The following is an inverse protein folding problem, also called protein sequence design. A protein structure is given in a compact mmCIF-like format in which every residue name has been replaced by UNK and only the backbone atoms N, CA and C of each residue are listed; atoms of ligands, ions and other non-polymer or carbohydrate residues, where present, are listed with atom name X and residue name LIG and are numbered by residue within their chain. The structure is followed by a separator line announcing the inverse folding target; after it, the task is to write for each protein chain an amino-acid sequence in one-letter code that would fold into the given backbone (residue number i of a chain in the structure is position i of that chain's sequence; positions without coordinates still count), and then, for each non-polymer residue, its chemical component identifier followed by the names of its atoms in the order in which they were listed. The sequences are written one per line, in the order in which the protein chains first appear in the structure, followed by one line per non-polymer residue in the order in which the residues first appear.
data_IF_145344600343
#
_entry.id   IF_145344600343
#
_cell.length_a   1.000
_cell.length_b   1.000
_cell.length_c   1.000
_cell.angle_alpha   90.00
_cell.angle_beta   90.00
_cell.angle_gamma   90.00
#
_symmetry.space_group_name_H-M   'P 1'
#
loop_
_entity.id
_entity.type
_entity.pdbx_description
1 polymer ?
#
# COMPACT_ATOMS: atom_id res chain seq x y z
N UNK A 1 19.60 22.45 -4.47
CA UNK A 1 18.23 21.80 -3.65
C UNK A 1 17.75 20.47 -4.07
N UNK A 2 18.85 19.98 -3.72
CA UNK A 2 18.53 18.52 -4.71
C UNK A 2 17.83 17.29 -3.43
N UNK A 3 18.50 17.39 -2.25
CA UNK A 3 18.72 16.45 -0.80
C UNK A 3 17.09 16.87 -0.07
N UNK A 4 16.39 17.57 -0.73
CA UNK A 4 14.95 17.53 -0.18
C UNK A 4 13.97 17.03 -1.14
N UNK A 5 14.44 16.35 -2.13
CA UNK A 5 13.78 16.37 -3.11
C UNK A 5 13.73 14.43 -3.05
N UNK A 6 14.90 13.97 -2.95
CA UNK A 6 14.86 12.42 -2.65
C UNK A 6 14.80 12.10 -1.39
N UNK A 7 14.51 13.28 -0.26
CA UNK A 7 13.85 12.53 0.72
C UNK A 7 12.27 12.52 0.77
N UNK A 8 11.96 13.55 -0.34
CA UNK A 8 9.95 13.13 -0.71
C UNK A 8 9.93 11.88 -0.89
N UNK A 9 10.63 11.70 -2.12
CA UNK A 9 10.60 10.85 -3.14
C UNK A 9 10.71 9.47 -2.09
N UNK A 10 11.96 9.30 -1.89
CA UNK A 10 11.87 8.12 -0.34
C UNK A 10 10.61 8.03 0.52
N UNK A 11 10.32 9.25 0.96
CA UNK A 11 8.71 9.10 2.12
C UNK A 11 8.11 9.11 1.37
N UNK A 12 7.52 8.70 -0.02
CA UNK A 12 6.80 8.69 -0.87
C UNK A 12 6.61 7.07 -1.22
N UNK A 13 7.65 6.83 -1.48
CA UNK A 13 8.04 5.19 -2.11
C UNK A 13 7.75 4.79 -0.46
N UNK A 14 8.30 4.92 0.14
CA UNK A 14 8.19 3.87 1.51
C UNK A 14 6.66 3.71 1.99
N UNK A 15 6.04 5.17 2.20
CA UNK A 15 4.42 4.97 2.26
C UNK A 15 3.83 4.40 1.51
N UNK A 16 4.11 3.95 0.22
CA UNK A 16 3.57 3.12 -0.96
C UNK A 16 3.72 1.70 -0.59
N UNK A 17 5.27 1.56 0.08
CA UNK A 17 5.40 -0.17 0.46
C UNK A 17 4.86 -0.17 1.20
N UNK A 18 4.59 0.95 2.71
CA UNK A 18 3.62 0.59 3.63
C UNK A 18 2.39 -0.14 3.49
N UNK A 19 1.88 1.02 2.56
CA UNK A 19 0.37 0.48 2.33
C UNK A 19 -0.05 -0.50 1.78
N UNK A 20 1.05 -1.20 0.25
CA UNK A 20 0.72 -2.56 0.07
C UNK A 20 0.93 -3.98 1.04
N UNK A 21 2.06 -3.74 2.06
CA UNK A 21 2.03 -4.72 3.07
C UNK A 21 0.80 -4.89 4.07
N UNK A 22 0.72 -5.99 4.06
CA UNK A 22 -0.36 -6.60 5.08
C UNK A 22 -0.02 -6.65 6.68
N UNK A 23 1.42 -5.69 7.12
CA UNK A 23 2.00 -5.76 8.36
C UNK A 23 1.79 -4.55 8.57
N UNK A 24 1.64 -4.53 10.21
CA UNK A 24 1.77 -2.75 10.75
C UNK A 24 2.81 -2.99 11.08
N UNK A 25 3.08 -1.02 10.82
CA UNK A 25 4.31 -0.42 10.78
C UNK A 25 5.50 -1.07 12.07
N UNK A 26 4.52 -1.76 13.62
CA UNK A 26 5.54 -2.40 14.06
C UNK A 26 6.24 -3.22 14.40
N UNK A 27 5.40 -3.81 13.08
CA UNK A 27 6.02 -5.78 13.25
C UNK A 27 7.43 -5.22 11.75
N UNK A 28 7.16 -4.02 10.90
CA UNK A 28 7.92 -3.95 10.04
C UNK A 28 9.49 -2.74 10.78
N UNK A 29 9.15 -2.54 11.70
CA UNK A 29 10.23 -2.08 12.50
C UNK A 29 10.99 -2.96 13.27
N UNK A 30 10.24 -3.69 13.83
CA UNK A 30 10.67 -5.15 13.98
C UNK A 30 11.73 -5.66 13.50
N UNK A 31 11.16 -6.36 12.49
CA UNK A 31 11.98 -6.82 11.17
C UNK A 31 12.91 -6.31 10.76
N UNK A 32 12.83 -4.79 10.36
CA UNK A 32 14.01 -3.80 9.99
C UNK A 32 15.18 -3.75 11.30
N UNK A 33 14.71 -4.21 12.46
CA UNK A 33 15.48 -3.74 13.57
C UNK A 33 15.51 -1.96 13.67
N UNK A 34 14.47 -1.29 13.59
CA UNK A 34 14.77 -0.05 14.10
C UNK A 34 13.97 0.47 14.56
N UNK A 35 13.80 1.18 15.42
CA UNK A 35 12.72 2.33 16.60
C UNK A 35 12.04 2.84 15.92
N UNK A 36 10.52 2.66 15.93
CA UNK A 36 9.07 3.16 15.81
C UNK A 36 8.88 4.98 14.60
N UNK A 37 9.96 5.68 16.01
CA UNK A 37 10.35 6.63 15.86
C UNK A 37 11.25 7.03 15.09
N UNK A 38 11.69 5.91 14.14
CA UNK A 38 12.81 6.58 13.44
C UNK A 38 12.09 6.46 12.39
N UNK A 39 11.28 5.56 11.94
CA UNK A 39 10.40 4.74 10.84
C UNK A 39 9.36 6.28 10.38
N UNK A 40 9.37 7.09 11.54
CA UNK A 40 7.72 7.89 11.40
C UNK A 40 8.68 9.12 11.43
N UNK A 41 10.26 9.36 11.61
CA UNK A 41 10.77 10.77 10.98
C UNK A 41 11.16 10.24 9.72
N UNK A 42 11.44 9.29 8.84
CA UNK A 42 11.33 9.32 7.61
C UNK A 42 10.05 9.21 6.55
N UNK A 43 9.07 9.09 7.22
CA UNK A 43 7.55 9.42 6.76
C UNK A 43 7.60 10.74 7.14
N UNK A 44 8.10 11.34 7.93
CA UNK A 44 7.83 12.61 8.09
C UNK A 44 8.41 13.60 7.30
N UNK A 45 9.59 12.80 6.84
CA UNK A 45 10.40 13.99 6.07
C UNK A 45 11.83 14.62 6.66
N UNK A 46 11.47 14.33 7.97
CA UNK A 46 12.47 14.76 9.19
C UNK A 46 13.39 14.28 9.28
N UNK A 47 13.92 13.36 8.96
CA UNK A 47 15.20 12.34 8.95
C UNK A 47 15.35 11.46 7.42
N UNK A 48 16.84 11.56 6.97
CA UNK A 48 16.97 10.66 5.62
C UNK A 48 18.29 9.83 6.27
N UNK A 49 17.37 8.36 5.78
CA UNK A 49 18.25 7.29 6.28
C UNK A 49 19.59 7.64 5.48
N UNK A 50 20.55 6.54 6.50
CA UNK A 50 22.24 6.32 5.89
C UNK A 50 21.89 5.46 4.50
N UNK A 51 23.10 5.13 4.03
CA UNK A 51 22.90 4.17 2.93
C UNK A 51 22.75 2.67 3.99
N UNK A 52 23.03 2.11 4.44
CA UNK A 52 22.81 0.89 5.33
C UNK A 52 21.61 0.57 5.36
N UNK A 53 20.95 1.95 6.34
CA UNK A 53 19.87 1.60 6.60
C UNK A 53 18.37 1.37 5.37
N UNK A 54 19.22 2.40 3.80
CA UNK A 54 18.53 2.61 2.95
C UNK A 54 18.53 1.18 2.01
N UNK A 55 19.78 0.23 2.34
CA UNK A 55 19.94 -1.08 1.94
C UNK A 55 19.33 -1.61 2.61
N UNK A 56 18.88 -1.90 3.87
CA UNK A 56 17.95 -2.78 4.78
C UNK A 56 16.71 -3.02 3.96
N UNK A 57 16.04 -1.21 3.85
CA UNK A 57 14.39 -1.27 3.42
C UNK A 57 14.57 -2.09 2.17
N UNK A 58 15.65 -1.58 0.96
CA UNK A 58 15.99 -2.04 -0.47
C UNK A 58 15.70 -3.54 -0.11
N UNK A 59 16.53 -4.23 0.73
CA UNK A 59 16.46 -5.64 0.60
C UNK A 59 15.17 -6.36 1.53
N UNK A 60 14.37 -5.70 2.23
CA UNK A 60 13.61 -5.81 3.03
C UNK A 60 11.93 -6.29 1.82
N UNK A 61 11.92 -5.10 1.34
CA UNK A 61 10.88 -4.56 0.48
C UNK A 61 11.22 -5.51 -1.08
N UNK A 62 12.27 -5.93 -1.71
CA UNK A 62 12.89 -6.76 -2.67
C UNK A 62 12.48 -5.46 -3.75
N UNK A 63 13.28 -4.28 -3.66
CA UNK A 63 13.03 -2.80 -4.62
C UNK A 63 14.47 -2.77 -4.48
N UNK A 64 14.97 -1.71 -5.54
CA UNK A 64 16.39 -0.57 -5.69
C UNK A 64 16.03 0.30 -4.73
N UNK A 65 17.66 0.64 -4.65
CA UNK A 65 17.58 1.80 -3.82
C UNK A 65 17.46 3.14 -4.89
N UNK A 66 17.42 3.18 -6.38
CA UNK A 66 17.19 3.45 -6.93
C UNK A 66 15.56 3.80 -7.21
N UNK A 67 15.16 3.26 -7.18
CA UNK A 67 13.84 3.26 -7.39
C UNK A 67 12.78 3.35 -6.28
N UNK A 68 13.59 3.25 -5.00
CA UNK A 68 13.18 4.17 -3.65
C UNK A 68 13.22 5.40 -3.31
N UNK A 69 14.43 6.31 -4.01
CA UNK A 69 14.92 7.40 -4.08
C UNK A 69 14.55 8.26 -5.34
N UNK A 70 13.67 7.69 -6.76
CA UNK A 70 13.79 7.96 -7.98
C UNK A 70 12.55 9.19 -7.85
N UNK A 71 12.91 9.64 -9.18
CA UNK A 71 11.69 11.24 -9.32
C UNK A 71 10.60 10.43 -9.06
N UNK A 72 9.74 10.66 -8.77
CA UNK A 72 7.56 10.60 -8.34
C UNK A 72 7.31 12.03 -9.15
N UNK A 73 7.65 11.34 -10.55
CA UNK A 73 6.80 12.39 -11.88
C UNK A 73 4.86 12.45 -10.93
N UNK A 74 5.71 13.60 -9.97
CA UNK A 74 3.76 14.23 -9.49
C UNK A 74 3.41 14.83 -10.44
N UNK A 75 2.94 14.69 -11.98
CA UNK A 75 2.59 15.76 -12.99
C UNK A 75 0.63 15.91 -12.03
N UNK A 76 1.29 17.25 -11.39
CA UNK A 76 -0.26 17.44 -10.50
C UNK A 76 -1.64 17.20 -11.60
N UNK A 77 -1.88 16.65 -12.38
CA UNK A 77 -3.34 16.78 -13.48
C UNK A 77 -3.55 15.65 -14.08
N UNK A 78 -3.47 14.44 -12.92
CA UNK A 78 -4.02 13.26 -13.45
C UNK A 78 -4.59 12.68 -12.40
N UNK A 79 -5.98 12.14 -12.73
CA UNK A 79 -6.83 11.45 -11.51
C UNK A 79 -5.54 10.22 -11.54
N UNK A 80 -4.84 10.33 -10.51
CA UNK A 80 -4.70 8.97 -10.37
C UNK A 80 -5.79 7.86 -9.88
N UNK A 81 -5.55 6.79 -10.84
CA UNK A 81 -6.55 5.82 -10.52
C UNK A 81 -6.91 5.58 -9.12
N UNK A 82 -8.15 5.47 -8.56
CA UNK A 82 -8.13 5.94 -7.60
C UNK A 82 -7.70 4.47 -7.05
N UNK A 83 -6.87 3.60 -6.68
CA UNK A 83 -6.15 2.67 -5.58
C UNK A 83 -7.25 3.41 -4.22
N UNK A 84 -8.44 3.55 -4.25
CA UNK A 84 -8.76 3.91 -3.21
C UNK A 84 -7.82 2.84 -2.12
N UNK A 85 -7.28 4.08 -0.95
CA UNK A 85 -6.93 2.76 0.21
C UNK A 85 -8.38 1.79 0.54
N UNK A 86 -8.55 0.43 -0.08
CA UNK A 86 -9.63 -0.83 0.32
C UNK A 86 -8.96 -0.92 1.77
N UNK A 87 -9.23 -0.61 2.35
CA UNK A 87 -8.76 -0.97 3.98
C UNK A 87 -10.28 -1.54 4.18
N UNK A 88 -10.82 -2.74 4.10
CA UNK A 88 -11.13 -3.64 5.39
C UNK A 88 -10.85 -4.11 6.04
N UNK A 89 -10.68 -4.09 7.70
CA UNK A 89 -10.67 -5.21 8.54
C UNK A 89 -11.22 -6.50 8.06
N UNK A 90 -11.82 -7.03 7.35
CA UNK A 90 -12.05 -8.14 6.30
C UNK A 90 -11.38 -9.33 5.66
N UNK A 91 -9.86 -9.33 5.32
CA UNK A 91 -9.13 -10.19 4.84
C UNK A 91 -9.52 -11.33 5.05
N UNK A 92 -9.84 -12.20 6.62
CA UNK A 92 -10.45 -13.17 7.20
C UNK A 92 -11.41 -14.21 6.37
N UNK A 93 -12.55 -13.15 6.04
CA UNK A 93 -14.07 -13.19 5.45
C UNK A 93 -13.96 -13.36 3.77
N UNK A 94 -12.82 -12.73 3.28
CA UNK A 94 -13.12 -12.34 2.04
C UNK A 94 -12.46 -13.85 1.44
N UNK A 95 -11.44 -14.33 2.11
CA UNK A 95 -11.15 -15.49 1.49
C UNK A 95 -12.09 -16.58 1.77
N UNK A 96 -12.95 -16.54 3.13
CA UNK A 96 -14.12 -17.82 3.34
C UNK A 96 -15.03 -17.26 2.17
N UNK A 97 -15.44 -15.92 1.91
CA UNK A 97 -16.43 -15.56 0.59
C UNK A 97 -15.95 -15.88 -0.63
N UNK A 98 -14.82 -15.69 -1.14
CA UNK A 98 -14.46 -16.24 -2.10
C UNK A 98 -14.15 -17.79 -2.12
N UNK A 99 -14.19 -18.73 -1.39
CA UNK A 99 -14.57 -19.61 -1.32
C UNK A 99 -15.76 -20.18 -1.38
N UNK A 100 -16.72 -19.72 -0.81
CA UNK A 100 -17.95 -19.69 -0.45
C UNK A 100 -18.49 -19.83 -2.40
N UNK A 101 -18.55 -18.78 -2.85
CA UNK A 101 -18.56 -17.97 -4.21
C UNK A 101 -18.23 -19.25 -5.20
N UNK A 102 -16.70 -19.63 -4.96
CA UNK A 102 -16.28 -20.84 -6.14
C UNK A 102 -17.60 -21.99 -6.04
N UNK A 103 -17.64 -22.37 -4.76
CA UNK A 103 -18.61 -23.17 -4.39
C UNK A 103 -19.84 -23.15 -4.70
N UNK A 104 -20.38 -22.17 -5.28
CA UNK A 104 -22.02 -21.57 -5.66
C UNK A 104 -22.13 -22.12 -7.46
N UNK A 105 -23.41 -22.31 -7.51
CA UNK A 105 -23.48 -23.11 -9.13
C UNK A 105 -23.79 -21.85 -9.88
N UNK A 106 -23.94 -21.24 -11.16
CA UNK A 106 -23.74 -20.69 -11.72
C UNK A 106 -25.06 -19.59 -11.60
N UNK A 107 -26.13 -20.57 -11.53
CA UNK A 107 -27.74 -19.69 -11.44
C UNK A 107 -27.71 -18.51 -10.13
N UNK A 108 -27.32 -19.27 -9.28
CA UNK A 108 -27.24 -18.28 -8.47
C UNK A 108 -26.01 -17.05 -7.79
N UNK A 109 -24.99 -17.54 -8.65
CA UNK A 109 -24.14 -16.70 -9.15
C UNK A 109 -25.12 -15.39 -9.76
N UNK A 110 -25.61 -15.61 -10.89
CA UNK A 110 -26.13 -14.72 -11.51
C UNK A 110 -27.20 -13.98 -10.80
N UNK A 111 -28.05 -15.07 -9.84
CA UNK A 111 -29.22 -13.94 -9.17
C UNK A 111 -28.12 -12.93 -8.11
N UNK A 112 -26.86 -13.59 -7.33
CA UNK A 112 -26.03 -12.08 -7.09
C UNK A 112 -25.87 -11.36 -7.36
N UNK A 113 -25.52 -11.65 -8.84
CA UNK A 113 -24.48 -10.10 -9.98
C UNK A 113 -25.87 -9.04 -9.88
N UNK A 114 -27.53 -9.71 -10.79
CA UNK A 114 -28.66 -9.26 -10.91
C UNK A 114 -28.89 -8.43 -9.68
N UNK A 115 -28.98 -8.87 -8.46
CA UNK A 115 -28.91 -7.99 -7.09
C UNK A 115 -27.81 -7.53 -6.68
N UNK A 116 -26.83 -7.22 -6.94
CA UNK A 116 -25.87 -6.35 -6.92
C UNK A 116 -25.79 -5.08 -8.18
N UNK A 117 -25.91 -5.30 -9.25
CA UNK A 117 -26.62 -4.50 -10.10
C UNK A 117 -27.91 -3.42 -9.61
N UNK A 118 -28.78 -4.07 -8.80
CA UNK A 118 -29.77 -2.97 -8.56
C UNK A 118 -29.32 -2.48 -7.80
N UNK A 119 -28.64 -3.21 -6.56
CA UNK A 119 -28.54 -1.82 -5.26
C UNK A 119 -27.19 -0.93 -6.16
N UNK A 120 -26.26 -0.93 -6.82
CA UNK A 120 -25.87 -0.02 -7.56
C UNK A 120 -26.70 0.94 -8.54
N UNK A 121 -28.03 0.48 -9.26
CA UNK A 121 -28.32 1.50 -9.77
C UNK A 121 -29.39 2.37 -8.71
N UNK A 122 -29.67 1.54 -7.77
CA UNK A 122 -30.52 2.02 -6.55
C UNK A 122 -29.84 3.32 -6.21
N UNK A 123 -28.41 3.54 -5.79
CA UNK A 123 -27.65 4.14 -4.66
C UNK A 123 -26.88 5.68 -6.42
N UNK A 124 -27.23 5.36 -7.02
CA UNK A 124 -27.23 6.53 -8.24
C UNK A 124 -28.52 7.62 -8.43
#
# INVERSE_FOLDING_TARGET
MKNDEKKKNFSYHLQQLLAGQNRTKKQICQDLGIKPATLSAWLKEEKFPRKDRLEDVASYFHTDIEELTGPVDTDDSTDAPCLSPVQPPYEAKLVDTIRLLLEVSPEELSSIADYAAFIHQRNR
#
